data_IF_188891385973
#
_entry.id   IF_188891385973
#
_cell.length_a   1.000
_cell.length_b   1.000
_cell.length_c   1.000
_cell.angle_alpha   90.00
_cell.angle_beta   90.00
_cell.angle_gamma   90.00
#
_symmetry.space_group_name_H-M   'P 1'
#
loop_
_entity.id
_entity.type
_entity.pdbx_description
1 polymer ?
#
# COMPACT_ATOMS: atom_id res chain seq x y z
N UNK A 1 -45.14 14.08 49.35
CA UNK A 1 -43.59 13.73 48.97
C UNK A 1 -43.53 12.38 48.32
N UNK A 2 -42.79 12.39 46.87
CA UNK A 2 -42.93 11.51 46.04
C UNK A 2 -41.40 10.87 45.98
N UNK A 3 -41.02 10.52 46.38
CA UNK A 3 -39.62 9.20 46.01
C UNK A 3 -39.60 8.81 45.18
N UNK A 4 -38.54 9.32 43.87
CA UNK A 4 -38.68 8.67 42.79
C UNK A 4 -37.47 7.78 42.91
N UNK A 5 -37.51 6.34 42.46
CA UNK A 5 -36.56 5.28 42.42
C UNK A 5 -35.56 5.39 40.89
N UNK A 6 -34.77 5.90 41.08
CA UNK A 6 -33.72 6.18 39.65
C UNK A 6 -32.96 5.29 39.45
N UNK A 7 -33.74 3.89 38.37
CA UNK A 7 -32.65 2.76 37.87
C UNK A 7 -31.65 3.34 37.07
N UNK A 8 -30.15 3.53 37.57
CA UNK A 8 -29.33 3.65 37.05
C UNK A 8 -28.90 2.52 35.49
N UNK A 9 -29.65 2.50 34.35
CA UNK A 9 -28.86 1.67 33.48
C UNK A 9 -27.29 2.09 33.11
N UNK A 10 -26.98 1.27 33.50
CA UNK A 10 -25.23 0.20 33.46
C UNK A 10 -25.31 0.43 31.63
N UNK A 11 -24.39 1.38 31.18
CA UNK A 11 -24.54 1.44 29.52
C UNK A 11 -23.12 0.66 29.33
N UNK A 12 -22.99 -1.25 29.59
CA UNK A 12 -22.04 -1.72 29.08
C UNK A 12 -21.30 -1.25 27.75
N UNK A 13 -20.43 -0.58 27.64
CA UNK A 13 -19.78 -0.57 26.37
C UNK A 13 -18.89 -1.70 26.23
N UNK A 14 -19.47 -2.49 25.69
CA UNK A 14 -18.70 -3.35 24.78
C UNK A 14 -17.77 -2.48 23.78
N UNK A 15 -16.29 -2.94 24.52
CA UNK A 15 -15.34 -2.18 24.22
C UNK A 15 -14.74 -3.14 22.81
N UNK A 16 -15.25 -2.80 21.62
CA UNK A 16 -15.05 -3.20 20.18
C UNK A 16 -13.35 -3.24 20.03
N UNK A 17 -13.44 -4.59 20.26
CA UNK A 17 -11.98 -4.72 20.19
C UNK A 17 -11.42 -4.62 18.71
N UNK A 18 -10.72 -3.41 18.29
CA UNK A 18 -10.80 -3.35 16.44
C UNK A 18 -9.78 -4.67 16.59
N UNK A 19 -10.25 -5.83 15.37
CA UNK A 19 -9.93 -6.71 14.43
C UNK A 19 -8.36 -5.91 14.41
N UNK A 20 -7.20 -6.43 14.66
CA UNK A 20 -5.86 -7.40 14.47
C UNK A 20 -5.08 -6.18 13.48
N UNK A 21 -4.82 -5.22 13.86
CA UNK A 21 -3.87 -4.44 13.16
C UNK A 21 -2.56 -5.19 13.50
N UNK A 22 -1.54 -5.81 12.83
CA UNK A 22 -0.32 -5.84 13.11
C UNK A 22 0.61 -5.14 13.39
N UNK A 23 0.69 -3.80 12.42
CA UNK A 23 0.94 -2.60 11.99
C UNK A 23 0.41 -1.84 11.64
N UNK A 24 1.21 -0.60 11.00
CA UNK A 24 0.81 0.34 10.30
C UNK A 24 1.35 0.68 8.99
N UNK A 25 0.77 0.87 8.30
CA UNK A 25 1.28 1.21 6.65
C UNK A 25 1.07 3.22 6.53
N UNK A 26 1.51 3.53 5.53
CA UNK A 26 1.12 5.12 5.15
C UNK A 26 0.63 4.57 3.68
N UNK A 27 -0.39 5.07 3.31
CA UNK A 27 -1.14 4.47 1.67
C UNK A 27 -1.13 6.12 1.33
N UNK A 28 -0.89 5.88 -0.03
CA UNK A 28 -0.56 7.46 -0.49
C UNK A 28 -1.69 6.87 -2.25
N UNK A 29 -1.73 8.02 -2.73
CA UNK A 29 -2.34 8.18 -3.96
C UNK A 29 -0.71 9.06 -4.74
N UNK A 30 -0.69 8.00 -5.82
CA UNK A 30 0.71 8.56 -6.65
C UNK A 30 0.50 10.47 -6.86
N UNK A 31 1.88 11.17 -6.63
CA UNK A 31 1.67 12.48 -6.86
C UNK A 31 1.85 12.91 -8.41
N UNK A 32 3.24 12.41 -8.78
CA UNK A 32 4.08 12.46 -9.91
C UNK A 32 3.68 11.51 -10.77
N UNK A 33 2.73 11.66 -11.51
CA UNK A 33 2.13 10.34 -12.82
C UNK A 33 3.21 10.87 -13.73
N UNK A 34 4.00 9.73 -14.68
CA UNK A 34 5.02 10.29 -15.55
C UNK A 34 3.88 10.75 -16.47
N UNK A 35 4.14 11.84 -17.22
CA UNK A 35 3.81 12.12 -18.41
C UNK A 35 4.60 11.70 -19.73
N UNK A 36 4.15 9.99 -20.10
CA UNK A 36 4.35 9.39 -20.88
C UNK A 36 3.51 9.92 -21.90
N UNK A 37 4.32 10.41 -22.77
CA UNK A 37 3.54 10.44 -24.16
C UNK A 37 2.64 9.87 -24.71
N UNK A 38 2.88 8.43 -24.51
CA UNK A 38 1.90 7.37 -25.09
C UNK A 38 0.82 7.32 -24.42
N UNK A 39 0.70 7.47 -22.97
CA UNK A 39 -0.36 7.04 -22.21
C UNK A 39 -0.69 8.87 -21.35
N UNK A 40 -1.65 9.46 -22.08
CA UNK A 40 -2.30 9.80 -21.47
C UNK A 40 -3.00 9.69 -20.22
N UNK A 41 -2.99 8.85 -19.19
CA UNK A 41 -4.24 8.73 -18.08
C UNK A 41 -3.88 9.87 -17.56
N UNK A 42 -5.47 10.52 -17.57
CA UNK A 42 -6.18 11.29 -16.92
C UNK A 42 -6.34 11.52 -15.59
N UNK A 43 -5.58 12.12 -14.54
CA UNK A 43 -5.76 11.81 -13.22
C UNK A 43 -7.38 11.61 -12.35
N UNK A 44 -7.36 10.25 -12.08
CA UNK A 44 -8.68 10.26 -10.62
C UNK A 44 -8.49 11.70 -10.13
N UNK A 45 -9.46 12.61 -10.47
CA UNK A 45 -9.73 13.39 -9.97
C UNK A 45 -10.47 13.54 -8.58
N UNK A 46 -11.52 12.78 -8.72
CA UNK A 46 -12.52 12.38 -7.96
C UNK A 46 -11.90 11.26 -6.29
N UNK A 47 -12.30 11.59 -5.38
CA UNK A 47 -12.09 10.88 -4.57
C UNK A 47 -11.94 9.11 -4.70
N UNK A 48 -11.00 8.60 -3.99
CA UNK A 48 -10.75 7.37 -4.36
C UNK A 48 -10.57 6.50 -2.85
N UNK A 49 -11.68 5.44 -2.84
CA UNK A 49 -12.62 5.10 -1.59
C UNK A 49 -11.29 3.78 -2.13
N UNK A 50 -10.36 3.18 -0.93
CA UNK A 50 -10.02 2.15 -1.22
C UNK A 50 -10.64 0.85 0.05
N UNK A 51 -10.77 0.04 -0.81
CA UNK A 51 -11.74 -0.88 0.39
C UNK A 51 -10.84 -1.51 1.38
N UNK A 52 -11.28 -2.25 3.02
CA UNK A 52 -10.28 -2.82 3.12
C UNK A 52 -10.18 -4.09 2.58
N UNK A 53 -9.09 -5.11 3.08
CA UNK A 53 -8.91 -6.42 2.17
C UNK A 53 -8.33 -5.85 0.88
N UNK A 54 -7.81 -4.86 0.66
CA UNK A 54 -6.75 -4.42 -0.55
C UNK A 54 -5.44 -5.20 0.00
N UNK A 55 -5.22 -5.88 -0.78
CA UNK A 55 -3.36 -6.38 -0.95
C UNK A 55 -2.65 -5.13 -1.68
N UNK A 56 -1.28 -5.48 -1.13
CA UNK A 56 -0.46 -4.77 -1.82
C UNK A 56 0.74 -5.55 -1.84
N UNK A 57 1.38 -5.56 -2.71
CA UNK A 57 2.85 -6.31 -2.68
C UNK A 57 3.76 -5.43 -3.11
N UNK A 58 5.01 -6.49 -2.72
CA UNK A 58 6.11 -5.33 -2.88
C UNK A 58 6.13 -5.52 -4.08
N UNK A 59 6.74 -4.05 -4.15
CA UNK A 59 6.87 -3.12 -5.62
C UNK A 59 8.10 -2.73 -6.28
N UNK A 60 9.06 -2.64 -5.09
CA UNK A 60 10.45 -2.31 -5.42
C UNK A 60 10.92 -1.54 -3.87
N UNK A 61 12.12 -0.97 -4.32
CA UNK A 61 12.75 -0.23 -3.47
C UNK A 61 11.98 1.68 -3.53
N UNK A 62 11.95 2.09 -3.04
CA UNK A 62 11.23 3.70 -2.79
C UNK A 62 12.55 4.83 -2.46
N UNK A 63 12.89 5.19 -3.17
CA UNK A 63 13.81 6.67 -3.26
C UNK A 63 12.89 7.87 -2.89
N UNK A 64 11.71 7.95 -2.46
CA UNK A 64 10.91 8.94 -2.17
C UNK A 64 10.01 8.63 -1.24
N UNK A 65 8.71 9.27 -0.99
CA UNK A 65 7.58 9.17 0.00
C UNK A 65 7.13 8.12 -0.77
N UNK A 66 6.14 7.82 -0.01
CA UNK A 66 4.62 6.88 -0.37
C UNK A 66 4.01 7.51 -1.69
N UNK A 67 3.53 9.08 -1.44
CA UNK A 67 2.82 9.50 -2.73
C UNK A 67 3.74 9.67 -3.87
N UNK A 68 5.54 9.13 -3.77
CA UNK A 68 6.31 9.91 -5.12
C UNK A 68 7.33 8.42 -4.77
N UNK A 69 7.47 7.13 -4.71
CA UNK A 69 8.31 5.86 -4.35
C UNK A 69 9.20 6.30 -5.28
N UNK A 70 8.95 6.35 -6.31
CA UNK A 70 10.53 6.30 -7.68
C UNK A 70 11.07 8.01 -7.34
N UNK A 71 10.53 8.98 -6.39
CA UNK A 71 11.01 10.45 -6.53
C UNK A 71 11.36 11.04 -8.17
N UNK A 72 9.96 10.70 -9.00
CA UNK A 72 10.16 11.14 -10.30
C UNK A 72 10.38 12.87 -10.37
N UNK A 73 9.77 13.86 -8.89
CA UNK A 73 9.58 14.77 -8.80
C UNK A 73 11.16 15.05 -9.51
N UNK A 74 12.33 14.20 -9.08
CA UNK A 74 13.56 14.27 -9.27
C UNK A 74 14.15 13.67 -10.42
N UNK A 75 13.36 13.26 -11.18
CA UNK A 75 13.56 12.63 -12.33
C UNK A 75 14.29 13.49 -13.38
N UNK A 76 15.84 13.10 -14.00
CA UNK A 76 15.91 13.98 -15.41
C UNK A 76 15.22 13.84 -16.64
N UNK A 77 14.82 14.84 -17.42
CA UNK A 77 13.92 15.12 -18.56
C UNK A 77 14.10 13.69 -19.57
N UNK A 78 15.15 13.44 -19.37
CA UNK A 78 15.74 12.03 -20.64
C UNK A 78 15.02 11.06 -19.99
N UNK A 79 14.67 10.57 -18.28
CA UNK A 79 14.31 9.77 -18.52
C UNK A 79 15.36 8.34 -17.49
N UNK A 80 16.65 9.15 -17.33
CA UNK A 80 18.13 8.53 -16.58
C UNK A 80 18.24 9.18 -15.74
N UNK A 81 18.03 8.69 -14.28
CA UNK A 81 18.69 9.26 -12.84
C UNK A 81 17.78 9.91 -12.38
N UNK A 82 18.59 10.72 -11.28
CA UNK A 82 17.85 11.99 -10.63
C UNK A 82 18.66 13.36 -10.67
N UNK A 83 17.78 14.58 -10.69
CA UNK A 83 18.78 15.89 -10.83
C UNK A 83 18.58 15.92 -9.00
N UNK A 84 19.48 16.75 -8.70
CA UNK A 84 19.39 17.55 -7.72
C UNK A 84 19.85 16.42 -6.13
N UNK A 85 20.42 15.60 -6.38
CA UNK A 85 20.98 14.65 -6.04
C UNK A 85 22.60 13.99 -5.37
N UNK A 86 22.92 14.40 -4.58
CA UNK A 86 24.43 13.82 -4.31
C UNK A 86 24.85 12.56 -5.23
N UNK A 87 26.11 12.35 -6.05
CA UNK A 87 26.63 11.34 -6.50
C UNK A 87 26.83 10.02 -5.67
N UNK A 88 26.59 10.11 -4.76
CA UNK A 88 26.55 8.64 -3.69
C UNK A 88 25.09 8.18 -3.71
N UNK A 89 23.98 9.22 -3.76
CA UNK A 89 22.63 8.91 -3.65
C UNK A 89 22.30 8.18 -4.59
N UNK A 90 22.81 9.28 -5.85
CA UNK A 90 22.55 8.19 -7.51
C UNK A 90 23.19 6.76 -7.60
N UNK A 91 24.62 6.68 -6.99
CA UNK A 91 24.83 5.50 -6.68
C UNK A 91 24.31 4.29 -6.24
N UNK A 92 23.52 4.67 -5.01
CA UNK A 92 22.86 3.90 -4.05
C UNK A 92 21.63 3.49 -4.50
N UNK A 93 20.87 4.53 -5.56
CA UNK A 93 19.85 4.63 -6.11
C UNK A 93 19.91 3.16 -7.10
N UNK A 94 20.82 3.29 -7.62
CA UNK A 94 21.42 2.80 -8.95
C UNK A 94 21.10 0.82 -8.75
N UNK A 95 22.55 1.10 -7.67
CA UNK A 95 22.49 -0.56 -7.33
C UNK A 95 20.97 -1.11 -6.50
N UNK A 96 19.68 -0.20 -5.74
CA UNK A 96 19.23 -0.93 -5.44
C UNK A 96 17.97 -1.06 -6.58
N UNK A 97 17.85 -0.24 -7.93
CA UNK A 97 17.47 -0.52 -9.09
C UNK A 97 17.70 -1.88 -9.70
N UNK A 98 18.92 -2.36 -9.57
CA UNK A 98 19.15 -3.44 -10.43
C UNK A 98 19.20 -4.33 -9.45
N UNK A 99 18.84 -4.87 -8.27
CA UNK A 99 18.33 -5.51 -7.27
C UNK A 99 16.61 -5.77 -7.49
N UNK A 100 16.07 -4.79 -7.98
CA UNK A 100 14.51 -4.90 -7.93
C UNK A 100 14.26 -5.38 -9.32
N UNK A 101 15.36 -4.93 -10.49
CA UNK A 101 15.33 -5.08 -12.08
C UNK A 101 15.75 -7.13 -12.02
N UNK A 102 16.05 -7.47 -10.97
CA UNK A 102 17.03 -8.93 -10.96
C UNK A 102 17.84 -8.86 -11.71
N UNK A 103 18.87 -8.18 -12.19
CA UNK A 103 20.37 -7.73 -12.36
C UNK A 103 21.16 -8.42 -11.83
N UNK A 104 20.77 -8.09 -9.97
CA UNK A 104 21.75 -8.69 -9.30
C UNK A 104 21.44 -10.15 -8.94
N UNK A 105 22.57 -11.37 -9.05
CA UNK A 105 21.89 -12.34 -8.81
C UNK A 105 22.00 -12.95 -7.69
N UNK A 106 22.31 -11.96 -6.68
CA UNK A 106 22.20 -12.46 -5.02
C UNK A 106 21.40 -11.71 -4.65
N UNK A 107 20.51 -10.82 -4.89
CA UNK A 107 19.31 -10.18 -4.51
C UNK A 107 18.21 -11.04 -4.64
N UNK A 108 17.34 -11.38 -3.56
CA UNK A 108 16.50 -12.07 -3.16
C UNK A 108 15.11 -11.15 -3.38
N UNK A 109 14.00 -11.10 -3.80
CA UNK A 109 13.38 -9.95 -4.16
C UNK A 109 12.18 -10.71 -2.65
N UNK A 110 12.16 -9.31 -1.92
CA UNK A 110 10.65 -9.80 -0.62
C UNK A 110 9.72 -10.48 -1.22
N UNK A 111 9.52 -11.76 -0.48
CA UNK A 111 8.06 -12.06 -0.76
C UNK A 111 7.33 -12.08 -0.08
N UNK A 112 6.50 -10.58 0.17
CA UNK A 112 6.05 -9.74 0.97
C UNK A 112 5.07 -9.13 0.00
N UNK A 113 3.63 -9.18 1.17
CA UNK A 113 2.20 -8.54 0.95
C UNK A 113 1.70 -8.42 2.15
N UNK A 114 0.59 -7.02 1.93
CA UNK A 114 0.14 -6.48 3.26
C UNK A 114 -1.29 -6.68 2.89
N UNK A 115 -2.27 -6.88 3.80
CA UNK A 115 -3.78 -6.38 3.30
C UNK A 115 -3.97 -5.47 4.27
N UNK A 116 -4.40 -4.37 3.59
CA UNK A 116 -5.33 -3.46 4.67
C UNK A 116 -6.34 -3.72 5.51
N UNK A 117 -6.67 -3.44 7.10
CA UNK A 117 -7.41 -3.61 7.86
C UNK A 117 -8.74 -2.76 8.12
N UNK A 118 -8.77 -1.67 7.11
CA UNK A 118 -9.69 -0.75 7.39
C UNK A 118 -9.93 -0.08 5.46
N UNK A 119 -10.90 0.47 5.31
CA UNK A 119 -11.63 1.35 4.10
C UNK A 119 -10.95 2.56 4.62
N UNK A 120 -10.23 3.16 3.30
CA UNK A 120 -9.93 4.94 3.68
C UNK A 120 -10.12 5.41 2.33
N UNK A 121 -10.80 6.74 2.49
CA UNK A 121 -10.58 7.40 1.36
C UNK A 121 -9.69 8.43 1.10
N UNK A 122 -9.00 8.71 0.09
CA UNK A 122 -8.10 9.14 -0.29
C UNK A 122 -8.35 10.84 -1.35
N UNK A 123 -7.59 11.59 -1.35
CA UNK A 123 -8.42 12.59 -2.54
C UNK A 123 -7.07 13.43 -2.77
N UNK A 124 -6.81 14.29 -3.75
CA UNK A 124 -5.85 15.15 -4.17
C UNK A 124 -5.14 16.32 -2.54
N UNK A 125 -6.36 16.73 -2.22
CA UNK A 125 -6.08 17.60 -0.52
C UNK A 125 -5.40 16.69 0.13
N UNK A 126 -5.83 15.22 0.10
CA UNK A 126 -5.58 14.38 1.16
C UNK A 126 -4.83 13.13 0.79
N UNK A 127 -3.70 13.07 -0.15
CA UNK A 127 -3.56 11.70 -0.91
C UNK A 127 -2.70 10.64 -0.14
N UNK A 128 -2.69 11.21 1.03
CA UNK A 128 -1.94 10.00 2.07
C UNK A 128 -2.94 9.75 3.20
N UNK A 129 -2.90 8.41 4.09
CA UNK A 129 -3.43 8.12 5.10
C UNK A 129 -2.62 6.93 5.92
N UNK A 130 -2.77 7.35 7.08
CA UNK A 130 -2.04 5.89 7.96
C UNK A 130 -3.45 5.46 8.50
N UNK A 131 -3.29 3.87 8.00
CA UNK A 131 -4.07 2.79 8.58
C UNK A 131 -3.14 1.65 9.00
N UNK A 132 -4.49 0.33 9.86
CA UNK A 132 -3.98 -0.84 10.47
C UNK A 132 -3.13 -1.78 8.89
N UNK A 133 -2.53 -2.64 9.00
CA UNK A 133 -2.34 -3.51 8.24
C UNK A 133 -1.85 -5.05 8.87
N UNK A 134 -2.04 -6.13 7.99
CA UNK A 134 -1.89 -7.41 8.40
C UNK A 134 -0.59 -8.29 6.87
N UNK A 135 0.69 -8.81 7.55
CA UNK A 135 0.78 -9.11 6.28
C UNK A 135 0.04 -10.40 6.18
N UNK A 136 0.14 -10.79 4.66
CA UNK A 136 -0.37 -11.85 3.78
C UNK A 136 0.47 -12.83 3.30
N UNK A 137 0.18 -14.16 3.69
CA UNK A 137 1.02 -15.41 3.10
C UNK A 137 0.29 -16.58 2.65
N UNK A 138 1.03 -16.36 1.16
CA UNK A 138 -0.18 -17.53 0.44
C UNK A 138 1.05 -17.90 -0.81
N UNK A 139 0.83 -20.10 -0.58
CA UNK A 139 1.98 -20.48 -1.72
C UNK A 139 2.02 -20.33 -3.06
N UNK A 140 0.59 -20.28 -3.24
CA UNK A 140 0.17 -19.59 -4.54
C UNK A 140 0.29 -18.25 -5.55
N UNK A 141 0.44 -17.63 -4.24
CA UNK A 141 1.51 -16.39 -4.89
C UNK A 141 2.85 -15.54 -4.40
N UNK A 142 3.69 -17.10 -3.43
CA UNK A 142 4.72 -17.19 -2.99
C UNK A 142 4.88 -16.06 -2.26
N UNK A 143 4.14 -15.66 -1.37
CA UNK A 143 4.56 -14.68 -0.52
C UNK A 143 4.29 -15.33 1.06
N UNK A 144 5.68 -14.95 1.56
CA UNK A 144 6.39 -16.11 2.76
C UNK A 144 6.79 -15.16 4.03
N UNK A 145 6.78 -13.96 3.77
CA UNK A 145 7.51 -12.90 5.05
C UNK A 145 6.25 -12.72 5.73
N UNK A 146 5.94 -13.41 7.24
CA UNK A 146 5.18 -13.56 8.19
C UNK A 146 5.19 -12.08 8.96
N UNK A 147 6.08 -11.46 8.82
CA UNK A 147 6.98 -10.09 9.49
C UNK A 147 7.27 -9.17 8.41
N UNK A 148 6.56 -8.33 8.21
CA UNK A 148 7.54 -6.97 7.42
C UNK A 148 8.09 -6.20 8.28
N UNK A 149 8.68 -5.70 8.24
CA UNK A 149 9.78 -4.51 9.23
C UNK A 149 9.21 -3.05 8.66
N UNK A 150 9.10 -2.22 9.46
CA UNK A 150 9.16 -1.01 9.13
C UNK A 150 10.16 -0.37 8.51
N UNK A 151 10.46 -0.25 6.92
CA UNK A 151 11.56 -0.23 6.37
C UNK A 151 10.88 1.02 5.05
N UNK A 152 10.84 2.27 5.39
CA UNK A 152 10.70 3.04 4.27
C UNK A 152 11.44 3.37 3.40
N UNK A 153 12.14 2.99 3.03
CA UNK A 153 13.04 2.24 1.84
C UNK A 153 12.82 1.06 0.66
N UNK A 154 11.46 0.55 1.11
CA UNK A 154 10.69 -0.75 0.42
C UNK A 154 9.33 0.31 0.55
N UNK A 155 8.54 0.04 -0.73
CA UNK A 155 7.28 0.01 -1.10
C UNK A 155 6.16 -0.91 -1.62
N UNK A 156 4.88 -0.96 -1.48
CA UNK A 156 4.15 -2.02 -1.65
C UNK A 156 2.79 -1.06 -2.77
N UNK A 157 2.52 -1.97 -3.68
CA UNK A 157 1.25 -0.95 -4.86
C UNK A 157 0.63 -2.36 -4.79
N UNK A 158 -0.68 -1.90 -5.34
CA UNK A 158 -2.14 -2.67 -5.13
C UNK A 158 -2.24 -3.62 -6.09
N UNK A 159 -2.09 -4.91 -5.21
CA UNK A 159 -2.02 -6.24 -6.09
C UNK A 159 -3.67 -6.98 -6.27
N UNK A 160 -4.43 -6.93 -5.41
CA UNK A 160 -5.91 -7.61 -5.27
C UNK A 160 -6.76 -6.90 -4.41
N UNK A 161 -7.82 -7.43 -3.82
CA UNK A 161 -8.81 -7.18 -3.00
C UNK A 161 -8.96 -8.78 -2.75
N UNK A 162 -9.53 -8.49 -1.30
CA UNK A 162 -10.20 -9.54 -0.52
C UNK A 162 -11.45 -9.51 -0.55
N UNK A 163 -12.25 -10.93 -0.82
CA UNK A 163 -14.00 -10.64 -0.44
C UNK A 163 -14.10 -12.39 -0.63
N UNK A 164 -14.47 -12.54 0.81
CA UNK A 164 -15.04 -14.03 1.58
C UNK A 164 -13.58 -14.81 1.64
N UNK A 165 -12.75 -14.28 2.26
CA UNK A 165 -11.34 -15.07 1.89
C UNK A 165 -10.71 -15.49 0.34
N UNK A 166 -11.34 -14.81 -0.30
CA UNK A 166 -10.68 -15.20 -1.82
C UNK A 166 -10.10 -13.88 -2.30
N UNK A 167 -9.07 -13.61 -3.05
CA UNK A 167 -8.11 -13.16 -3.45
C UNK A 167 -8.72 -13.06 -4.91
N UNK A 168 -9.77 -11.35 -5.26
CA UNK A 168 -9.45 -11.38 -6.48
C UNK A 168 -8.81 -10.05 -7.35
N UNK A 169 -7.53 -10.60 -7.88
CA UNK A 169 -6.34 -9.24 -8.82
C UNK A 169 -7.25 -9.03 -9.77
N UNK A 170 -8.40 -8.68 -9.88
CA UNK A 170 -9.08 -8.21 -10.95
C UNK A 170 -9.71 -6.57 -10.98
N UNK A 171 -9.03 -5.67 -11.51
CA UNK A 171 -8.72 -4.47 -11.55
C UNK A 171 -9.29 -4.21 -13.29
N UNK A 172 -10.87 -4.32 -13.58
CA UNK A 172 -10.80 -4.48 -14.84
C UNK A 172 -12.01 -3.49 -15.34
N UNK A 173 -13.01 -2.57 -14.04
CA UNK A 173 -13.54 -1.62 -14.53
C UNK A 173 -13.15 0.15 -14.54
N UNK A 174 -12.48 0.71 -15.33
CA UNK A 174 -11.78 1.65 -15.28
C UNK A 174 -13.21 2.68 -14.66
N UNK A 175 -14.41 2.28 -15.29
CA UNK A 175 -15.02 3.17 -14.46
C UNK A 175 -15.18 3.90 -12.71
N UNK A 176 -14.96 2.47 -12.15
CA UNK A 176 -14.31 2.45 -10.43
C UNK A 176 -13.24 3.36 -9.96
N UNK A 177 -13.12 4.40 -9.71
CA UNK A 177 -11.86 5.20 -8.90
C UNK A 177 -10.96 4.55 -8.64
N UNK A 178 -11.78 3.39 -7.84
CA UNK A 178 -10.84 2.48 -7.49
C UNK A 178 -9.80 1.65 -7.76
N UNK A 179 -10.72 0.78 -9.01
CA UNK A 179 -9.62 -0.52 -9.71
C UNK A 179 -9.29 0.62 -10.85
N UNK A 180 -9.34 1.72 -11.18
CA UNK A 180 -8.55 2.36 -11.88
C UNK A 180 -7.39 2.56 -11.59
N UNK A 181 -7.04 3.38 -10.16
CA UNK A 181 -5.96 3.77 -9.87
C UNK A 181 -5.21 2.52 -9.37
N UNK A 182 -5.71 1.61 -8.94
CA UNK A 182 -4.54 0.22 -8.49
C UNK A 182 -4.79 -0.60 -9.76
N UNK A 183 -5.25 -0.63 -11.02
CA UNK A 183 -4.61 -1.21 -12.32
C UNK A 183 -3.17 -0.41 -12.67
N UNK A 184 -3.47 1.13 -12.79
CA UNK A 184 -2.35 1.90 -13.33
C UNK A 184 -1.41 2.08 -12.54
N UNK A 185 -1.24 1.56 -11.48
CA UNK A 185 -0.12 1.61 -10.05
C UNK A 185 0.06 3.31 -9.79
N UNK A 186 -0.99 3.59 -9.47
CA UNK A 186 -1.33 4.70 -8.48
C UNK A 186 -2.03 4.74 -6.90
N UNK A 187 -1.75 3.78 -6.48
CA UNK A 187 -1.50 3.18 -4.61
C UNK A 187 -0.55 2.68 -4.37
N UNK A 188 0.26 3.45 -3.62
CA UNK A 188 1.20 3.29 -3.09
C UNK A 188 1.38 3.12 -1.73
N UNK A 189 2.39 2.25 -0.90
CA UNK A 189 2.51 2.00 0.56
C UNK A 189 3.47 1.84 1.03
N UNK A 190 4.06 2.22 2.31
CA UNK A 190 5.36 2.28 2.58
C UNK A 190 5.01 1.68 4.06
N UNK A 191 5.66 0.76 4.98
CA UNK A 191 5.36 0.36 6.21
C UNK A 191 6.18 1.44 7.29
N UNK A 192 4.90 2.25 8.06
CA UNK A 192 5.68 3.14 9.21
C UNK A 192 5.58 2.62 10.68
N UNK A 193 4.82 1.29 10.59
CA UNK A 193 5.33 0.37 12.14
C UNK A 193 5.31 -1.31 11.13
N UNK A 194 6.29 -1.66 12.01
CA UNK A 194 6.31 -3.14 11.83
C UNK A 194 5.04 -4.20 11.68
N UNK A 195 4.87 -5.10 10.95
CA UNK A 195 3.26 -5.79 10.68
C UNK A 195 3.86 -7.05 11.31
N UNK A 196 3.62 -7.49 12.47
CA UNK A 196 4.03 -8.74 13.40
C UNK A 196 3.17 -9.53 13.36
N UNK A 197 1.65 -9.27 12.78
CA UNK A 197 0.81 -10.07 12.06
C UNK A 197 0.37 -10.94 10.97
N UNK A 198 -0.28 -12.02 10.84
CA UNK A 198 -0.03 -12.30 9.54
C UNK A 198 -1.52 -13.56 9.25
N UNK A 199 -2.05 -13.46 7.84
CA UNK A 199 -3.28 -13.95 7.00
C UNK A 199 -2.44 -14.93 6.21
N UNK A 200 -3.18 -16.19 6.50
CA UNK A 200 -3.13 -17.16 5.33
C UNK A 200 -4.00 -16.87 4.54
N UNK A 201 -3.64 -16.63 2.73
CA UNK A 201 -4.76 -16.86 2.02
C UNK A 201 -4.43 -18.02 0.84
N UNK A 202 -5.71 -19.20 0.65
CA UNK A 202 -5.50 -19.75 -0.17
C UNK A 202 -6.10 -19.41 -1.84
N UNK A 203 -5.63 -19.97 -2.58
CA UNK A 203 -6.38 -20.11 -4.29
C UNK A 203 -7.84 -21.07 -3.86
N UNK A 204 -8.97 -20.66 -4.33
CA UNK A 204 -10.23 -21.56 -4.48
C UNK A 204 -9.75 -22.73 -5.17
N UNK A 205 -10.13 -23.84 -4.92
CA UNK A 205 -10.12 -25.45 -5.60
C UNK A 205 -10.58 -25.54 -6.47
#
# INVERSE_FOLDING_TARGET
MAARLGAACACLTIAAHPAWAGGTIQLCLERHTVEDSFVQDTPVRQPVRVPAGTVLNYAGHAFGPASDPLDRAHAMPDGDGWRDISPAEETRRRQLQMEDIGGDPGYHRPQAALMTTGAVTLSHAHPCATLGATAVLSDDWTWTMDTIPARPDLYFQAYATVHNDQLDPTFNNDADPFQWVAAHGGLNAIVTQTIDQSVTLRSPD
#
